data_IF_699623679085
#
_entry.id   IF_699623679085
#
_cell.length_a   1.000
_cell.length_b   1.000
_cell.length_c   1.000
_cell.angle_alpha   90.00
_cell.angle_beta   90.00
_cell.angle_gamma   90.00
#
_symmetry.space_group_name_H-M   'P 1'
#
loop_
_entity.id
_entity.type
_entity.pdbx_description
1 polymer ?
#
# COMPACT_ATOMS: atom_id res chain seq x y z
N UNK A 1 40.61 27.60 21.17
CA UNK A 1 39.11 26.44 20.55
C UNK A 1 40.14 25.16 19.88
N UNK A 2 39.94 24.20 20.38
CA UNK A 2 40.63 22.97 19.63
C UNK A 2 39.27 22.40 18.56
N UNK A 3 39.44 22.18 17.18
CA UNK A 3 38.97 21.59 16.08
C UNK A 3 38.52 20.23 16.49
N UNK A 4 37.30 20.10 16.47
CA UNK A 4 37.24 18.49 16.96
C UNK A 4 36.89 18.00 15.33
N UNK A 5 37.86 17.35 15.25
CA UNK A 5 38.11 16.29 13.76
C UNK A 5 36.84 15.12 14.12
N UNK A 6 36.30 15.52 12.62
CA UNK A 6 35.57 14.57 12.07
C UNK A 6 35.95 13.54 11.50
N UNK A 7 35.92 12.39 12.50
CA UNK A 7 36.09 10.70 12.21
C UNK A 7 35.16 10.50 10.97
N UNK A 8 36.36 10.42 9.71
CA UNK A 8 35.46 9.77 8.51
C UNK A 8 35.06 7.91 9.21
N UNK A 9 34.02 7.83 9.20
CA UNK A 9 33.61 6.29 9.46
C UNK A 9 34.61 5.36 8.67
N UNK A 10 35.29 3.90 8.66
CA UNK A 10 36.12 3.35 8.21
C UNK A 10 35.06 1.96 7.23
N UNK A 11 35.66 1.30 6.59
CA UNK A 11 34.91 0.16 5.70
C UNK A 11 34.61 -0.69 6.87
N UNK A 12 35.54 -0.84 8.26
CA UNK A 12 35.26 -1.81 9.23
C UNK A 12 33.97 -1.58 10.07
N UNK A 13 33.47 -0.32 9.87
CA UNK A 13 32.30 0.14 10.98
C UNK A 13 30.84 0.19 10.09
N UNK A 14 30.79 -0.58 8.51
CA UNK A 14 30.21 -0.75 7.66
C UNK A 14 30.28 -2.85 7.73
N UNK A 15 30.70 -3.13 7.74
CA UNK A 15 31.34 -4.45 7.66
C UNK A 15 31.12 -4.72 9.03
N UNK A 16 31.29 -4.43 10.42
CA UNK A 16 30.53 -4.98 11.73
C UNK A 16 28.99 -5.05 11.72
N UNK A 17 28.07 -4.66 10.97
CA UNK A 17 27.07 -4.27 11.37
C UNK A 17 26.22 -5.56 9.72
N UNK A 18 27.15 -6.34 9.68
CA UNK A 18 26.79 -7.38 8.83
C UNK A 18 26.93 -8.68 9.63
N UNK A 19 25.93 -9.78 10.03
CA UNK A 19 26.07 -10.85 10.65
C UNK A 19 25.99 -11.71 9.61
N UNK A 20 27.29 -12.88 8.55
CA UNK A 20 27.15 -13.53 7.84
C UNK A 20 27.16 -15.04 8.59
N UNK A 21 26.25 -15.76 8.45
CA UNK A 21 25.91 -16.98 8.27
C UNK A 21 26.86 -17.92 7.79
N UNK A 22 28.70 -17.28 8.51
CA UNK A 22 29.66 -18.22 7.66
C UNK A 22 29.04 -19.89 7.82
N UNK A 23 28.41 -20.72 8.54
CA UNK A 23 28.53 -21.83 8.65
C UNK A 23 27.69 -22.39 7.68
N UNK A 24 26.87 -21.95 6.76
CA UNK A 24 26.03 -22.35 6.08
C UNK A 24 26.81 -21.85 4.40
N UNK A 25 28.23 -21.74 4.88
CA UNK A 25 29.36 -21.78 3.19
C UNK A 25 30.52 -22.75 2.97
N UNK A 26 31.04 -23.16 1.95
CA UNK A 26 31.97 -23.41 1.32
C UNK A 26 33.11 -22.39 1.95
N UNK A 27 34.32 -22.71 2.81
CA UNK A 27 35.10 -21.37 2.68
C UNK A 27 36.00 -21.39 1.49
N UNK A 28 35.74 -20.22 0.89
CA UNK A 28 36.26 -19.75 -0.71
C UNK A 28 37.88 -19.35 -0.67
N UNK A 29 39.41 -20.37 -0.47
CA UNK A 29 40.43 -19.56 -0.25
C UNK A 29 40.40 -18.45 -1.53
N UNK A 30 40.49 -17.50 -1.40
CA UNK A 30 40.67 -16.50 -2.34
C UNK A 30 42.74 -16.10 -2.54
N UNK A 31 43.15 -16.50 -3.74
CA UNK A 31 44.62 -15.64 -3.84
C UNK A 31 44.62 -14.15 -3.78
N UNK A 32 45.91 -13.49 -3.59
CA UNK A 32 46.21 -12.32 -3.15
C UNK A 32 45.88 -11.28 -5.01
N UNK A 33 45.96 -12.07 -5.76
CA UNK A 33 45.00 -11.10 -6.84
C UNK A 33 43.89 -10.95 -6.93
N UNK A 34 43.15 -11.64 -6.14
CA UNK A 34 41.68 -11.68 -6.15
C UNK A 34 40.97 -11.12 -4.92
N UNK A 35 42.20 -11.42 -4.06
CA UNK A 35 41.81 -10.27 -2.47
C UNK A 35 42.03 -8.90 -3.30
N UNK A 36 43.03 -8.41 -3.64
CA UNK A 36 43.31 -7.09 -4.11
C UNK A 36 42.08 -6.50 -5.52
N UNK A 37 41.89 -7.40 -5.88
CA UNK A 37 40.76 -7.00 -6.70
C UNK A 37 39.00 -6.36 -6.12
N UNK A 38 39.28 -7.54 -5.42
CA UNK A 38 37.52 -7.24 -4.74
C UNK A 38 37.98 -6.28 -3.48
N UNK A 39 38.78 -5.45 -2.60
CA UNK A 39 39.66 -4.35 -1.83
C UNK A 39 38.88 -3.17 -2.54
N UNK A 40 39.89 -3.33 -4.20
CA UNK A 40 40.20 -2.26 -4.93
C UNK A 40 38.23 -2.00 -5.71
N UNK A 41 37.34 -3.41 -6.08
CA UNK A 41 35.61 -2.76 -6.24
C UNK A 41 35.36 -1.92 -5.22
N UNK A 42 35.40 -2.68 -3.85
CA UNK A 42 34.77 -2.43 -2.11
C UNK A 42 35.33 -0.65 -2.37
N UNK A 43 36.44 -0.84 -2.31
CA UNK A 43 36.89 0.78 -1.93
C UNK A 43 36.88 1.65 -2.64
N UNK A 44 36.70 1.51 -4.12
CA UNK A 44 36.30 2.56 -5.49
C UNK A 44 34.52 2.76 -5.36
N UNK A 45 33.78 1.62 -5.26
CA UNK A 45 32.11 2.28 -4.67
C UNK A 45 32.00 2.59 -3.53
N UNK A 46 32.91 2.84 -2.25
CA UNK A 46 32.74 3.74 -1.52
C UNK A 46 33.25 4.64 -1.12
N UNK A 47 34.13 5.72 -1.82
CA UNK A 47 34.34 6.76 -1.86
C UNK A 47 33.84 7.42 -2.82
N UNK A 48 32.89 7.07 -3.54
CA UNK A 48 31.81 8.09 -4.09
C UNK A 48 30.95 8.54 -3.40
N UNK A 49 30.38 8.14 -1.65
CA UNK A 49 28.91 8.59 -1.92
C UNK A 49 29.75 9.33 -0.05
N UNK A 50 30.27 10.25 -0.03
CA UNK A 50 30.86 11.18 1.21
C UNK A 50 29.58 12.11 2.36
N UNK A 51 28.57 12.01 2.49
CA UNK A 51 27.43 13.09 2.96
C UNK A 51 25.96 12.46 3.50
N UNK A 52 26.28 11.32 4.53
CA UNK A 52 25.19 10.00 4.45
C UNK A 52 24.54 9.74 5.99
N UNK A 53 23.54 9.83 6.36
CA UNK A 53 22.60 9.86 7.81
C UNK A 53 22.03 8.52 8.14
N UNK A 54 21.72 7.97 9.13
CA UNK A 54 21.58 6.52 9.73
C UNK A 54 21.07 5.69 9.04
N UNK A 55 20.17 5.64 7.81
CA UNK A 55 19.84 4.55 6.71
C UNK A 55 20.98 4.45 6.08
N UNK A 56 21.75 5.04 5.76
CA UNK A 56 23.08 4.50 4.36
C UNK A 56 23.85 3.47 5.18
N UNK A 57 24.02 3.00 6.71
CA UNK A 57 25.10 1.99 7.00
C UNK A 57 24.73 0.77 6.15
N UNK A 58 22.79 0.28 6.09
CA UNK A 58 21.89 -0.73 5.47
C UNK A 58 22.71 -0.83 4.18
N UNK A 59 22.69 0.56 3.27
CA UNK A 59 22.60 0.62 1.77
C UNK A 59 24.64 0.41 1.49
N UNK A 60 25.00 0.44 2.22
CA UNK A 60 26.38 0.44 2.69
C UNK A 60 26.95 -1.00 2.31
N UNK A 61 26.23 -1.71 3.32
CA UNK A 61 26.46 -3.23 3.69
C UNK A 61 25.81 -3.79 2.52
N UNK A 62 24.90 -3.66 1.93
CA UNK A 62 23.94 -4.53 1.01
C UNK A 62 24.88 -4.06 -0.58
N UNK A 63 25.55 -3.14 -0.58
CA UNK A 63 26.74 -2.65 -1.84
C UNK A 63 28.31 -3.39 -1.55
N UNK A 64 28.38 -3.66 -0.27
CA UNK A 64 29.86 -4.39 0.02
C UNK A 64 29.58 -5.95 -0.55
N UNK A 65 27.69 -6.76 0.18
CA UNK A 65 27.48 -8.11 -0.15
C UNK A 65 27.23 -8.25 -1.41
N UNK A 66 26.60 -7.52 -2.16
CA UNK A 66 26.37 -7.49 -3.57
C UNK A 66 27.68 -7.56 -4.80
N UNK A 67 28.84 -6.74 -4.12
CA UNK A 67 30.50 -6.92 -4.81
C UNK A 67 31.13 -8.26 -4.84
N UNK A 68 30.76 -8.88 -3.23
CA UNK A 68 31.15 -10.45 -2.59
C UNK A 68 30.78 -11.13 -3.27
N UNK A 69 29.23 -10.87 -3.93
CA UNK A 69 28.09 -12.39 -4.33
C UNK A 69 28.87 -12.25 -6.03
N UNK A 70 28.89 -10.90 -6.44
CA UNK A 70 29.78 -11.01 -7.88
C UNK A 70 31.00 -11.53 -8.20
N UNK A 71 31.52 -11.65 -7.13
CA UNK A 71 33.40 -12.11 -6.73
C UNK A 71 33.12 -13.38 -7.10
N UNK A 72 32.55 -13.91 -6.04
CA UNK A 72 32.11 -15.61 -5.98
C UNK A 72 31.19 -15.95 -7.31
N UNK A 73 30.52 -15.30 -7.54
CA UNK A 73 29.38 -16.15 -8.46
C UNK A 73 28.39 -16.99 -8.23
N UNK A 74 28.11 -16.96 -6.53
CA UNK A 74 26.90 -17.94 -6.28
C UNK A 74 26.46 -16.83 -5.24
N UNK A 75 24.74 -16.96 -5.21
CA UNK A 75 23.90 -16.15 -3.96
C UNK A 75 24.59 -16.22 -2.49
N UNK A 76 24.51 -15.32 -2.04
CA UNK A 76 24.91 -14.61 -0.76
C UNK A 76 23.55 -14.50 -0.03
N UNK A 77 24.13 -14.91 1.41
CA UNK A 77 23.01 -14.49 2.02
C UNK A 77 23.35 -14.35 2.92
N UNK A 78 22.86 -12.99 3.86
CA UNK A 78 23.86 -12.38 4.89
C UNK A 78 22.41 -11.78 5.83
N UNK A 79 22.76 -11.30 7.43
CA UNK A 79 21.68 -11.06 7.93
C UNK A 79 22.01 -9.25 8.23
N UNK A 80 21.47 -8.21 8.45
CA UNK A 80 21.53 -7.08 8.28
C UNK A 80 21.29 -6.46 9.70
N UNK A 81 22.21 -6.13 10.87
CA UNK A 81 21.91 -5.93 12.26
C UNK A 81 21.35 -5.08 12.58
N UNK A 82 21.41 -3.56 11.31
CA UNK A 82 20.65 -2.59 11.47
C UNK A 82 18.78 -3.08 11.01
N UNK A 83 18.12 -3.15 12.37
CA UNK A 83 16.66 -3.01 12.30
C UNK A 83 15.95 -2.56 11.27
N UNK A 84 15.69 -2.55 10.05
CA UNK A 84 14.69 -1.74 8.85
C UNK A 84 13.49 -2.28 9.55
N UNK A 85 12.97 -2.42 10.45
CA UNK A 85 11.27 -2.58 10.81
C UNK A 85 10.47 -1.17 10.06
N UNK A 86 9.61 -1.24 9.84
CA UNK A 86 8.29 0.14 9.28
C UNK A 86 8.19 -0.08 8.49
N UNK A 87 8.43 -0.70 7.05
CA UNK A 87 8.00 -0.55 5.91
C UNK A 87 6.66 -0.78 5.75
N UNK A 88 5.63 -2.19 6.48
CA UNK A 88 4.95 -1.99 6.20
C UNK A 88 3.70 -0.97 6.37
N UNK A 89 4.19 -0.60 7.58
CA UNK A 89 3.34 0.40 8.41
C UNK A 89 3.68 1.96 7.22
N UNK A 90 4.86 2.10 6.98
CA UNK A 90 5.17 3.28 5.93
C UNK A 90 4.66 3.27 4.63
N UNK A 91 4.55 2.14 4.01
CA UNK A 91 3.98 1.81 2.73
C UNK A 91 2.67 1.28 2.80
N UNK A 92 1.89 1.01 3.54
CA UNK A 92 0.23 1.15 3.93
C UNK A 92 0.02 2.45 4.20
N UNK A 93 -0.19 3.56 2.90
CA UNK A 93 -0.62 4.66 2.98
C UNK A 93 -1.97 5.08 3.81
N UNK A 94 -2.83 3.34 3.43
CA UNK A 94 -4.48 3.14 3.95
C UNK A 94 -4.57 2.44 5.24
N UNK A 95 -3.30 1.80 5.60
CA UNK A 95 -3.95 1.55 7.25
C UNK A 95 -2.63 2.06 7.96
N UNK A 96 -3.40 3.03 8.78
CA UNK A 96 -2.93 4.14 9.88
C UNK A 96 -2.65 2.78 11.00
N UNK A 97 -1.82 2.01 10.94
CA UNK A 97 -1.58 1.16 12.14
C UNK A 97 -1.07 1.87 13.03
N UNK A 98 -1.46 1.13 14.84
CA UNK A 98 -0.83 1.78 15.52
C UNK A 98 0.24 0.14 16.20
N UNK A 99 1.49 0.27 16.35
CA UNK A 99 1.87 -0.77 17.36
C UNK A 99 1.54 -2.24 16.04
N UNK A 100 1.98 -2.75 15.28
CA UNK A 100 1.78 -3.97 14.74
C UNK A 100 2.98 -4.79 14.68
N UNK A 101 4.15 -4.34 15.49
CA UNK A 101 5.58 -5.17 16.03
C UNK A 101 4.70 -6.47 16.79
N UNK A 102 3.89 -6.28 17.68
CA UNK A 102 3.62 -8.10 18.10
C UNK A 102 3.16 -8.98 17.01
N UNK A 103 2.90 -8.31 16.02
CA UNK A 103 2.01 -9.43 14.74
C UNK A 103 2.99 -9.52 13.42
N UNK A 104 3.75 -8.67 13.35
CA UNK A 104 4.63 -8.76 12.72
C UNK A 104 6.18 -9.69 12.71
N UNK A 105 6.77 -10.60 11.89
CA UNK A 105 7.75 -11.20 11.51
C UNK A 105 8.83 -10.69 11.51
N UNK A 106 9.47 -9.88 11.83
CA UNK A 106 10.86 -9.31 10.71
C UNK A 106 12.25 -10.11 11.12
N UNK A 107 12.64 -10.00 9.84
CA UNK A 107 13.55 -11.12 8.74
C UNK A 107 15.10 -10.24 8.75
N UNK A 108 15.05 -9.05 8.32
CA UNK A 108 16.44 -8.70 7.71
C UNK A 108 17.42 -9.28 6.93
N UNK A 109 16.90 -10.19 5.95
CA UNK A 109 17.63 -11.27 5.28
C UNK A 109 18.06 -10.65 4.24
N UNK A 110 19.17 -10.07 4.08
CA UNK A 110 19.59 -10.10 2.59
C UNK A 110 20.23 -11.39 1.13
N UNK A 111 19.70 -11.44 0.38
CA UNK A 111 19.92 -12.54 -0.73
C UNK A 111 20.86 -11.18 -1.92
N UNK A 112 22.06 -12.09 -2.14
CA UNK A 112 22.63 -11.06 -3.66
C UNK A 112 22.73 -12.05 -4.64
N UNK A 113 22.16 -11.61 -5.92
CA UNK A 113 22.66 -12.56 -6.57
C UNK A 113 22.70 -11.33 -8.01
N UNK A 114 23.50 -12.05 -9.11
CA UNK A 114 23.87 -11.19 -10.28
C UNK A 114 23.60 -9.37 -10.40
N UNK A 115 24.10 -8.90 -9.88
CA UNK A 115 24.01 -7.55 -8.97
C UNK A 115 22.93 -7.01 -8.80
N UNK A 116 21.76 -7.80 -8.33
CA UNK A 116 20.54 -7.40 -7.64
C UNK A 116 20.82 -7.60 -5.86
N UNK A 117 20.38 -6.74 -4.64
CA UNK A 117 20.36 -7.29 -3.83
C UNK A 117 19.12 -7.21 -2.88
N UNK A 118 18.43 -8.03 -2.56
CA UNK A 118 17.14 -8.24 -2.17
C UNK A 118 16.89 -8.51 -0.84
N UNK A 119 16.46 -7.54 0.39
CA UNK A 119 16.17 -7.65 1.93
C UNK A 119 15.22 -7.81 1.89
N UNK A 120 14.55 -9.32 2.20
CA UNK A 120 13.35 -9.36 2.73
C UNK A 120 13.52 -8.95 4.17
N UNK A 121 12.25 -7.86 4.57
CA UNK A 121 12.54 -7.44 5.94
C UNK A 121 11.73 -7.59 6.69
N UNK A 122 9.84 -7.74 6.40
CA UNK A 122 9.19 -8.03 7.36
C UNK A 122 8.02 -9.11 6.81
N UNK A 123 7.34 -9.73 6.98
CA UNK A 123 5.84 -10.27 7.08
C UNK A 123 4.87 -10.00 8.00
N UNK A 124 3.93 -9.62 7.68
CA UNK A 124 2.63 -9.67 7.98
C UNK A 124 1.22 -10.42 7.80
N UNK A 125 0.63 -10.95 8.49
CA UNK A 125 0.16 -12.31 7.36
C UNK A 125 -1.23 -12.57 8.45
N UNK A 126 -2.58 -12.22 8.65
CA UNK A 126 -3.67 -13.17 9.04
C UNK A 126 -4.31 -13.57 8.27
N UNK A 127 -5.38 -14.50 8.26
CA UNK A 127 -6.43 -14.83 7.67
C UNK A 127 -6.69 -15.04 5.71
N UNK A 128 -6.57 -13.49 5.42
CA UNK A 128 -7.54 -12.57 4.30
C UNK A 128 -6.08 -12.19 3.80
N UNK A 129 -5.26 -11.35 3.98
CA UNK A 129 -4.04 -11.18 3.50
C UNK A 129 -2.78 -11.56 3.79
N UNK A 130 -1.46 -11.26 2.73
CA UNK A 130 0.33 -11.62 3.77
C UNK A 130 0.79 -9.98 2.74
N UNK A 131 0.91 -9.47 3.67
CA UNK A 131 1.70 -8.30 3.25
C UNK A 131 3.62 -8.86 3.09
N UNK A 132 4.35 -8.71 2.22
CA UNK A 132 5.65 -9.13 2.22
C UNK A 132 6.05 -7.73 2.00
N UNK A 133 7.18 -7.03 2.90
CA UNK A 133 8.20 -5.73 2.62
C UNK A 133 9.42 -6.13 2.57
N UNK A 134 9.79 -5.50 1.43
CA UNK A 134 11.28 -6.31 0.75
C UNK A 134 11.90 -4.80 1.02
N UNK A 135 13.11 -4.52 0.16
CA UNK A 135 14.05 -3.53 -0.35
C UNK A 135 15.23 -4.10 -1.45
N UNK A 136 14.68 -3.40 -2.62
CA UNK A 136 15.87 -4.37 -3.88
C UNK A 136 16.85 -2.67 -3.89
N UNK A 137 18.12 -3.33 -3.87
CA UNK A 137 19.31 -2.72 -4.12
C UNK A 137 20.19 -2.78 -5.74
N UNK A 138 19.43 -2.38 -6.61
CA UNK A 138 20.22 -2.30 -7.96
C UNK A 138 20.58 -0.98 -8.22
N UNK A 139 21.86 -0.81 -9.30
CA UNK A 139 22.20 0.67 -9.83
C UNK A 139 21.50 0.80 -10.72
N UNK A 140 21.15 2.52 -10.83
CA UNK A 140 20.14 2.87 -11.32
C UNK A 140 18.69 2.42 -11.72
N UNK A 141 18.10 2.01 -10.90
CA UNK A 141 16.85 1.45 -10.92
C UNK A 141 15.90 2.67 -11.41
N UNK A 142 16.33 3.92 -10.58
CA UNK A 142 15.40 5.08 -11.30
C UNK A 142 14.04 5.01 -11.21
N UNK A 143 13.44 5.93 -10.63
CA UNK A 143 11.90 6.29 -10.73
C UNK A 143 11.53 5.84 -12.04
N UNK A 144 11.64 4.81 -12.78
CA UNK A 144 10.60 4.68 -13.68
C UNK A 144 9.29 3.60 -14.09
N UNK A 145 8.14 4.33 -14.09
CA UNK A 145 7.49 3.47 -13.88
C UNK A 145 6.91 2.34 -15.21
N UNK A 146 7.73 1.90 -16.29
CA UNK A 146 8.03 0.99 -16.86
C UNK A 146 8.46 -0.07 -15.83
N UNK A 147 9.18 -0.26 -15.05
CA UNK A 147 10.39 -1.24 -13.91
C UNK A 147 9.24 -1.60 -13.21
N UNK A 148 7.81 -1.24 -13.04
CA UNK A 148 7.42 -1.61 -11.74
C UNK A 148 6.88 -2.93 -11.93
N UNK A 149 6.69 -3.22 -12.95
CA UNK A 149 6.40 -4.96 -13.45
C UNK A 149 7.49 -5.60 -12.95
N UNK A 150 8.92 -5.64 -13.12
CA UNK A 150 9.85 -6.53 -12.72
C UNK A 150 10.17 -6.10 -11.29
N UNK A 151 9.66 -5.30 -10.77
CA UNK A 151 9.45 -5.16 -8.99
C UNK A 151 8.29 -6.19 -8.76
N UNK A 152 7.34 -6.16 -9.41
CA UNK A 152 6.12 -7.04 -8.76
C UNK A 152 5.95 -8.18 -9.25
N UNK A 153 6.21 -8.57 -10.17
CA UNK A 153 5.85 -9.94 -11.32
C UNK A 153 6.81 -11.10 -10.74
N UNK A 154 8.05 -10.33 -9.93
CA UNK A 154 9.47 -11.62 -10.21
C UNK A 154 9.19 -12.37 -8.65
N UNK A 155 8.08 -11.81 -7.77
CA UNK A 155 7.62 -12.43 -6.68
C UNK A 155 7.43 -13.59 -6.29
N UNK A 156 7.42 -14.85 -5.83
CA UNK A 156 7.14 -15.66 -5.49
C UNK A 156 6.82 -15.92 -3.86
N UNK A 157 6.20 -17.16 -3.83
CA UNK A 157 5.55 -17.40 -2.35
C UNK A 157 5.50 -19.34 -1.93
N UNK A 158 5.76 -20.06 -1.57
CA UNK A 158 5.45 -20.96 -1.14
C UNK A 158 5.47 -21.07 0.70
N UNK A 159 4.35 -21.90 0.22
CA UNK A 159 3.69 -22.39 2.09
C UNK A 159 3.72 -24.25 2.39
N UNK A 160 4.57 -24.21 2.47
CA UNK A 160 4.71 -25.76 3.10
C UNK A 160 5.03 -26.52 2.13
N UNK A 161 5.74 -25.98 1.15
CA UNK A 161 6.49 -26.33 0.17
C UNK A 161 5.28 -26.53 -1.37
N UNK A 162 3.82 -25.97 -0.85
CA UNK A 162 3.52 -26.11 -2.32
C UNK A 162 2.91 -24.07 -2.75
N UNK A 163 2.90 -23.87 -3.89
CA UNK A 163 2.81 -22.44 -4.54
C UNK A 163 1.63 -21.80 -3.78
N UNK A 164 1.88 -20.70 -3.44
CA UNK A 164 0.86 -19.84 -3.32
C UNK A 164 0.09 -18.95 -4.60
N UNK A 165 -1.06 -19.49 -4.86
CA UNK A 165 -2.02 -18.67 -5.99
C UNK A 165 -2.44 -17.58 -5.57
N UNK A 166 -2.04 -16.39 -5.55
CA UNK A 166 -3.40 -15.20 -5.19
C UNK A 166 -3.00 -14.11 -5.64
N UNK A 167 -4.40 -13.18 -5.91
CA UNK A 167 -4.17 -11.81 -6.10
C UNK A 167 -3.11 -10.71 -5.61
N UNK A 168 -2.49 -10.08 -6.51
CA UNK A 168 -1.95 -9.32 -5.83
C UNK A 168 -1.78 -8.05 -6.05
N UNK A 169 -1.30 -7.05 -4.71
CA UNK A 169 -1.29 -5.31 -4.96
C UNK A 169 0.16 -5.27 -4.02
N UNK A 170 0.25 -4.08 -4.23
CA UNK A 170 1.71 -3.53 -3.39
C UNK A 170 2.04 -1.53 -3.98
N UNK A 171 2.77 -1.29 -3.10
CA UNK A 171 3.10 -0.11 -3.29
C UNK A 171 4.96 0.10 -3.42
N UNK A 172 5.55 0.79 -3.60
CA UNK A 172 7.16 1.51 -3.62
C UNK A 172 7.36 2.70 -3.27
N UNK A 173 8.46 2.82 -2.58
CA UNK A 173 9.04 3.90 -2.35
C UNK A 173 10.55 4.43 -2.87
N UNK A 174 10.80 5.00 -3.65
CA UNK A 174 12.41 4.88 -4.57
C UNK A 174 13.40 5.88 -3.42
N UNK A 175 13.84 5.34 -2.55
CA UNK A 175 14.54 5.96 -1.46
C UNK A 175 15.95 7.01 -1.81
N UNK A 176 16.14 6.58 -2.74
CA UNK A 176 17.17 6.99 -3.77
C UNK A 176 17.26 6.19 -5.04
N UNK A 177 18.58 6.84 -6.33
CA UNK A 177 18.58 6.19 -7.95
C UNK A 177 19.08 4.69 -7.71
N UNK A 178 19.60 4.61 -6.58
CA UNK A 178 19.99 2.77 -6.76
C UNK A 178 18.87 1.88 -6.09
N UNK A 179 17.69 2.23 -5.22
CA UNK A 179 17.15 1.74 -3.87
C UNK A 179 15.79 1.66 -3.55
N UNK A 180 14.69 1.16 -3.66
CA UNK A 180 13.63 0.84 -4.10
C UNK A 180 12.86 0.09 -2.34
N UNK A 181 12.09 0.67 -1.61
CA UNK A 181 11.20 0.02 -0.91
C UNK A 181 9.86 -0.69 -1.38
N UNK A 182 9.76 -1.84 -1.29
CA UNK A 182 8.27 -2.38 -1.74
C UNK A 182 7.47 -2.77 -0.65
N UNK A 183 6.16 -2.78 -0.45
CA UNK A 183 4.87 -3.63 0.19
C UNK A 183 4.41 -4.68 -0.94
N UNK A 184 4.65 -5.56 -0.85
CA UNK A 184 3.61 -6.55 -1.61
C UNK A 184 2.35 -7.28 -0.82
N UNK A 185 1.01 -6.73 -1.20
CA UNK A 185 -0.01 -7.43 -0.56
C UNK A 185 -0.63 -8.39 -1.35
N UNK A 186 -0.46 -9.78 -0.82
CA UNK A 186 -1.38 -10.98 -1.38
C UNK A 186 -2.50 -11.35 -0.67
N UNK A 187 -3.98 -11.30 -1.82
CA UNK A 187 -5.23 -11.61 -1.24
C UNK A 187 -5.14 -13.28 -0.62
N UNK A 188 -5.66 -13.96 0.60
CA UNK A 188 -5.16 -14.82 0.54
C UNK A 188 -6.43 -15.35 1.43
N UNK A 189 -7.84 -14.62 1.52
CA UNK A 189 -8.61 -15.17 2.09
C UNK A 189 -9.59 -16.28 1.66
N UNK A 190 -9.63 -17.20 0.52
CA UNK A 190 -9.48 -17.96 0.19
C UNK A 190 -8.85 -19.17 0.22
N UNK A 191 -7.73 -19.09 0.87
CA UNK A 191 -6.85 -20.33 1.21
C UNK A 191 -6.67 -20.85 2.30
N UNK A 192 -6.54 -22.21 2.41
CA UNK A 192 -5.95 -22.76 3.50
C UNK A 192 -4.97 -22.56 4.12
N UNK A 193 -4.66 -22.15 4.87
CA UNK A 193 -3.03 -21.59 5.57
C UNK A 193 -3.33 -21.65 6.82
N UNK A 194 -2.47 -23.03 7.42
CA UNK A 194 -2.22 -23.24 8.91
C UNK A 194 -1.41 -22.14 9.51
N UNK A 195 -1.59 -22.21 10.82
CA UNK A 195 -1.57 -20.89 11.86
C UNK A 195 -0.06 -20.86 12.26
N UNK A 196 1.02 -21.91 12.09
CA UNK A 196 2.38 -22.39 11.68
C UNK A 196 2.64 -22.81 10.61
N UNK A 197 3.81 -22.20 9.90
CA UNK A 197 4.24 -22.75 8.83
C UNK A 197 5.55 -22.29 8.30
N UNK A 198 5.77 -23.23 7.82
CA UNK A 198 7.73 -23.57 6.64
C UNK A 198 6.82 -22.38 5.29
N UNK A 199 7.15 -20.93 5.40
CA UNK A 199 7.87 -20.26 4.00
C UNK A 199 9.00 -19.81 2.98
N UNK A 200 8.51 -20.12 1.86
CA UNK A 200 9.69 -19.61 0.98
C UNK A 200 9.63 -18.28 0.33
N UNK A 201 10.21 -17.65 0.36
CA UNK A 201 10.02 -16.60 -0.72
C UNK A 201 11.25 -16.34 -1.37
N UNK A 202 10.32 -16.52 -2.69
CA UNK A 202 11.93 -16.42 -4.26
C UNK A 202 11.31 -15.27 -5.02
N UNK A 203 12.84 -15.28 -5.85
CA UNK A 203 12.70 -14.34 -6.96
C UNK A 203 13.72 -15.22 -7.85
N UNK A 204 13.24 -15.14 -9.15
CA UNK A 204 13.23 -15.71 -9.98
C UNK A 204 14.17 -14.60 -11.22
N UNK A 205 13.59 -13.58 -11.40
CA UNK A 205 14.02 -12.69 -12.55
C UNK A 205 13.72 -11.49 -11.46
N UNK A 206 14.86 -10.55 -11.70
CA UNK A 206 14.54 -9.07 -11.27
C UNK A 206 15.10 -8.11 -12.52
N UNK A 207 13.95 -6.87 -13.17
CA UNK A 207 15.01 -6.24 -13.96
C UNK A 207 15.29 -6.75 -15.37
N UNK A 208 14.48 -7.86 -15.76
CA UNK A 208 15.21 -8.57 -17.08
C UNK A 208 16.83 -9.55 -16.61
N UNK A 209 17.26 -9.81 -15.63
CA UNK A 209 18.22 -10.84 -15.03
C UNK A 209 17.40 -11.87 -14.13
N UNK A 210 17.83 -13.19 -15.12
CA UNK A 210 17.70 -14.00 -14.57
C UNK A 210 18.64 -14.04 -13.08
N UNK A 211 18.01 -14.95 -12.16
CA UNK A 211 18.94 -15.18 -11.13
C UNK A 211 17.99 -16.46 -9.87
N UNK A 212 18.57 -16.35 -9.19
CA UNK A 212 17.98 -17.13 -7.77
C UNK A 212 18.36 -16.08 -6.48
N UNK A 213 16.97 -15.92 -5.93
CA UNK A 213 17.20 -14.56 -4.11
C UNK A 213 15.80 -15.64 -3.72
N UNK A 214 16.12 -16.50 -2.95
CA UNK A 214 15.71 -17.55 -2.13
C UNK A 214 15.82 -16.78 -0.38
N UNK A 215 14.31 -17.11 0.01
CA UNK A 215 14.36 -16.94 1.66
C UNK A 215 13.58 -17.71 2.08
N UNK A 216 13.59 -18.59 3.01
CA UNK A 216 13.26 -19.97 3.50
C UNK A 216 12.83 -19.30 5.41
N UNK A 217 12.11 -19.81 5.98
CA UNK A 217 11.61 -19.27 7.03
C UNK A 217 10.36 -19.57 8.10
N UNK A 218 10.62 -20.43 9.39
CA UNK A 218 9.59 -19.99 9.83
C UNK A 218 8.25 -19.09 10.25
N UNK A 219 6.47 -18.83 10.22
CA UNK A 219 6.33 -17.91 10.77
C UNK A 219 4.76 -18.86 10.95
N UNK A 220 4.60 -17.73 11.64
CA UNK A 220 3.47 -18.09 12.55
C UNK A 220 2.50 -16.43 12.79
N UNK A 221 0.98 -16.73 12.27
CA UNK A 221 -0.28 -16.01 12.26
C UNK A 221 -1.10 -16.25 13.93
N UNK A 222 -0.84 -16.99 14.66
CA UNK A 222 -1.18 -17.39 15.63
C UNK A 222 -1.76 -16.46 16.88
N UNK A 223 -0.87 -14.98 16.96
CA UNK A 223 -1.31 -14.00 17.66
C UNK A 223 -2.47 -13.31 17.32
N UNK A 224 -2.50 -12.85 16.00
CA UNK A 224 -3.09 -11.85 15.10
C UNK A 224 -4.21 -13.08 15.45
N UNK A 225 -4.41 -14.22 14.79
CA UNK A 225 -5.50 -14.95 14.44
C UNK A 225 -6.33 -15.13 15.82
N UNK A 226 -5.77 -15.10 17.18
CA UNK A 226 -6.45 -15.04 18.75
C UNK A 226 -7.50 -13.73 18.53
N UNK A 227 -7.11 -12.50 17.92
CA UNK A 227 -7.57 -11.15 17.70
C UNK A 227 -8.31 -10.95 16.46
N UNK A 228 -8.53 -11.87 16.36
CA UNK A 228 -9.60 -12.34 14.58
C UNK A 228 -11.09 -12.83 14.97
N UNK A 229 -11.89 -11.91 14.37
CA UNK A 229 -13.14 -11.92 14.61
C UNK A 229 -14.03 -12.59 13.05
N UNK A 230 -14.86 -13.07 12.94
CA UNK A 230 -15.13 -13.66 11.86
C UNK A 230 -16.77 -13.74 12.08
N UNK A 231 -17.54 -12.68 11.31
CA UNK A 231 -18.47 -13.12 11.56
C UNK A 231 -19.49 -13.24 10.51
N UNK A 232 -20.26 -14.46 10.38
CA UNK A 232 -21.02 -14.86 9.73
C UNK A 232 -22.50 -13.51 8.76
N UNK A 233 -23.08 -13.29 7.83
CA UNK A 233 -23.43 -12.39 7.70
C UNK A 233 -24.79 -13.16 6.62
N UNK A 234 -24.07 -13.96 5.91
CA UNK A 234 -25.13 -14.59 4.82
C UNK A 234 -26.06 -14.24 4.16
N UNK A 235 -26.36 -12.53 4.11
CA UNK A 235 -27.33 -11.58 3.29
C UNK A 235 -27.06 -11.56 1.74
N UNK A 236 -28.36 -11.31 0.87
CA UNK A 236 -28.05 -11.86 -0.11
C UNK A 236 -28.71 -10.03 -0.26
N UNK A 237 -28.36 -9.66 -1.72
CA UNK A 237 -28.08 -8.40 -2.12
C UNK A 237 -28.72 -8.19 -3.65
N UNK A 238 -29.48 -8.07 -4.05
CA UNK A 238 -30.27 -7.63 -5.81
C UNK A 238 -29.47 -6.64 -5.97
N UNK A 239 -28.51 -6.26 -6.83
CA UNK A 239 -28.45 -5.77 -7.73
C UNK A 239 -28.84 -5.80 -9.46
N UNK A 240 -28.71 -4.21 -9.94
CA UNK A 240 -29.63 -4.74 -11.55
C UNK A 240 -29.18 -5.76 -12.28
N UNK A 241 -27.56 -6.23 -12.36
CA UNK A 241 -27.06 -6.52 -13.13
C UNK A 241 -26.48 -8.23 -12.48
N UNK A 242 -26.28 -8.45 -11.17
CA UNK A 242 -25.59 -9.61 -10.42
C UNK A 242 -26.73 -9.73 -9.18
N UNK A 243 -26.59 -10.55 -8.31
CA UNK A 243 -27.10 -11.12 -6.99
C UNK A 243 -25.73 -11.49 -6.33
N UNK A 244 -25.72 -10.85 -5.41
CA UNK A 244 -24.72 -10.99 -4.31
C UNK A 244 -25.09 -11.61 -2.67
N UNK A 245 -24.65 -12.56 -2.70
CA UNK A 245 -24.35 -13.44 -1.00
C UNK A 245 -23.27 -12.66 -0.04
N UNK A 246 -23.51 -11.66 0.76
CA UNK A 246 -22.59 -11.07 1.51
C UNK A 246 -22.42 -12.39 2.47
N UNK A 247 -21.02 -13.31 2.58
CA UNK A 247 -21.12 -14.42 3.05
C UNK A 247 -20.78 -13.91 4.74
N UNK A 248 -19.39 -13.01 4.71
CA UNK A 248 -18.96 -12.52 5.94
C UNK A 248 -18.06 -11.54 6.11
N UNK A 249 -17.69 -11.05 7.29
CA UNK A 249 -16.76 -10.36 7.41
C UNK A 249 -15.57 -10.54 8.48
N UNK A 250 -14.44 -10.76 8.07
CA UNK A 250 -13.26 -10.16 9.06
C UNK A 250 -12.50 -9.31 9.78
N UNK A 251 -12.71 -9.31 10.95
CA UNK A 251 -11.70 -8.03 11.78
C UNK A 251 -10.71 -8.14 12.30
N UNK A 252 -9.86 -8.25 12.21
CA UNK A 252 -7.95 -8.21 12.56
C UNK A 252 -7.88 -6.97 12.65
N UNK A 253 -6.13 -7.07 13.61
CA UNK A 253 -5.64 -5.92 14.03
C UNK A 253 -5.16 -5.85 12.57
N UNK A 254 -5.30 -6.07 11.35
CA UNK A 254 -4.38 -5.79 9.97
C UNK A 254 -5.66 -5.31 9.21
N UNK A 255 -6.69 -5.85 9.32
CA UNK A 255 -7.59 -5.27 8.44
C UNK A 255 -9.09 -5.84 8.49
N UNK A 256 -9.96 -4.98 7.97
CA UNK A 256 -10.96 -5.00 7.76
C UNK A 256 -11.50 -6.35 6.60
N UNK A 257 -11.46 -7.18 6.73
CA UNK A 257 -12.11 -8.13 5.04
C UNK A 257 -13.57 -8.24 5.05
N UNK A 258 -14.16 -8.23 3.81
CA UNK A 258 -15.78 -8.44 3.51
C UNK A 258 -15.35 -9.51 2.37
N UNK A 259 -16.21 -10.68 2.22
CA UNK A 259 -15.92 -12.41 1.69
C UNK A 259 -17.44 -12.12 0.66
N UNK A 260 -17.51 -11.77 -0.35
CA UNK A 260 -18.53 -12.46 -0.88
C UNK A 260 -18.80 -13.33 -2.19
N UNK A 261 -19.94 -13.89 -2.51
CA UNK A 261 -20.08 -14.79 -3.65
C UNK A 261 -21.22 -14.33 -4.21
N UNK A 262 -21.36 -14.62 -5.36
CA UNK A 262 -22.99 -14.01 -6.29
C UNK A 262 -22.53 -14.95 -8.24
N UNK A 263 -23.74 -14.40 -8.32
CA UNK A 263 -23.69 -14.59 -10.01
C UNK A 263 -24.13 -13.52 -10.50
N UNK A 264 -23.59 -12.84 -12.01
CA UNK A 264 -23.17 -11.72 -12.81
C UNK A 264 -24.36 -12.80 -13.98
N UNK A 265 -25.03 -11.27 -14.39
CA UNK A 265 -25.40 -11.62 -16.15
C UNK A 265 -24.33 -11.73 -16.80
N UNK A 266 -23.13 -10.70 -16.78
CA UNK A 266 -21.56 -10.65 -17.71
C UNK A 266 -20.95 -10.20 -16.97
N UNK A 267 -19.42 -10.36 -17.36
CA UNK A 267 -18.50 -9.68 -16.86
C UNK A 267 -18.34 -8.41 -16.23
N UNK A 268 -18.48 -7.45 -17.31
CA UNK A 268 -19.12 -5.98 -17.28
C UNK A 268 -20.09 -5.61 -15.90
N UNK A 269 -21.04 -6.42 -15.44
CA UNK A 269 -21.90 -6.40 -14.73
C UNK A 269 -21.40 -6.03 -13.43
N UNK A 270 -19.62 -6.46 -12.96
CA UNK A 270 -18.98 -6.72 -11.70
C UNK A 270 -17.84 -5.72 -11.85
N UNK A 271 -17.43 -4.97 -12.76
CA UNK A 271 -16.69 -4.39 -12.36
C UNK A 271 -17.04 -2.88 -12.18
N UNK A 272 -17.99 -2.69 -11.90
CA UNK A 272 -18.24 -1.38 -10.79
C UNK A 272 -18.86 -1.85 -9.46
N UNK A 273 -18.69 -3.08 -9.06
CA UNK A 273 -19.32 -3.74 -7.89
C UNK A 273 -18.25 -3.45 -6.56
N UNK A 274 -19.12 -2.71 -5.80
CA UNK A 274 -18.18 -2.33 -4.71
C UNK A 274 -19.01 -2.03 -3.64
N UNK A 275 -18.33 -2.17 -2.30
CA UNK A 275 -18.76 -1.60 -1.11
C UNK A 275 -18.15 -0.99 -0.38
N UNK A 276 -19.19 0.36 0.35
CA UNK A 276 -18.69 0.97 1.20
C UNK A 276 -19.01 0.76 2.55
N UNK A 277 -18.33 0.67 3.42
CA UNK A 277 -18.30 0.36 4.73
C UNK A 277 -18.39 1.53 5.84
N UNK A 278 -19.38 2.00 6.79
CA UNK A 278 -19.13 2.91 7.57
C UNK A 278 -19.18 2.16 9.17
N UNK A 279 -17.84 2.54 10.22
CA UNK A 279 -18.25 2.66 11.66
C UNK A 279 -19.80 3.55 11.96
N UNK A 280 -20.05 3.14 13.21
CA UNK A 280 -21.46 3.57 14.07
C UNK A 280 -21.40 5.02 14.42
N UNK A 281 -20.27 5.71 14.13
CA UNK A 281 -20.00 7.04 13.75
C UNK A 281 -20.33 7.93 12.78
N UNK A 282 -20.61 6.98 11.61
CA UNK A 282 -21.02 7.23 9.97
C UNK A 282 -19.79 7.97 9.05
N UNK A 283 -19.20 7.22 10.20
CA UNK A 283 -17.00 7.28 8.92
C UNK A 283 -17.28 6.58 7.87
N UNK A 284 -16.88 6.04 6.95
CA UNK A 284 -16.80 5.55 5.97
C UNK A 284 -15.05 5.04 6.22
N UNK A 285 -14.93 3.68 6.00
CA UNK A 285 -13.66 3.23 6.46
C UNK A 285 -13.05 2.76 5.25
N UNK A 286 -11.67 3.03 4.56
CA UNK A 286 -11.40 3.30 3.16
C UNK A 286 -11.34 1.60 2.85
N UNK A 287 -11.28 1.50 1.42
CA UNK A 287 -10.77 0.58 1.10
C UNK A 287 -9.32 0.60 0.47
N UNK A 288 -8.67 -0.48 0.81
CA UNK A 288 -7.02 -0.52 0.49
C UNK A 288 -7.06 -1.83 -0.43
N UNK A 289 -7.48 -2.91 -0.60
CA UNK A 289 -7.22 -3.72 -1.79
C UNK A 289 -8.96 -4.48 -1.81
N UNK A 290 -9.23 -4.82 -3.36
CA UNK A 290 -10.45 -5.74 -3.81
C UNK A 290 -9.45 -5.98 -4.70
N UNK A 291 -10.14 -7.96 -4.65
CA UNK A 291 -10.02 -9.25 -5.54
C UNK A 291 -11.06 -9.30 -5.84
N UNK A 292 -11.76 -9.53 -7.39
CA UNK A 292 -13.01 -9.90 -8.02
C UNK A 292 -12.58 -11.01 -8.61
N UNK A 293 -13.15 -12.22 -8.95
CA UNK A 293 -13.14 -12.94 -10.34
C UNK A 293 -14.74 -13.23 -10.85
N UNK A 294 -15.03 -13.58 -11.90
CA UNK A 294 -15.60 -13.53 -12.56
C UNK A 294 -15.56 -15.10 -13.33
N UNK A 295 -16.57 -15.95 -13.31
CA UNK A 295 -16.29 -17.28 -14.22
C UNK A 295 -17.58 -17.89 -15.00
N UNK A 296 -17.58 -17.67 -15.91
CA UNK A 296 -18.96 -17.81 -17.14
C UNK A 296 -18.66 -19.50 -17.48
N UNK A 297 -17.97 -20.27 -17.12
CA UNK A 297 -18.21 -21.21 -17.14
C UNK A 297 -18.48 -21.99 -15.75
N UNK A 298 -18.64 -20.79 -14.71
CA UNK A 298 -19.76 -21.62 -13.21
C UNK A 298 -20.92 -21.08 -13.41
N UNK A 299 -21.40 -20.88 -14.06
CA UNK A 299 -22.87 -20.19 -14.44
C UNK A 299 -22.67 -18.42 -14.23
N UNK A 300 -21.43 -18.30 -14.24
CA UNK A 300 -21.55 -16.20 -14.27
C UNK A 300 -20.74 -16.18 -12.81
N UNK A 301 -20.36 -17.35 -11.88
CA UNK A 301 -20.37 -17.13 -10.77
C UNK A 301 -18.75 -16.08 -10.45
N UNK A 302 -19.76 -15.35 -9.29
CA UNK A 302 -18.80 -14.32 -8.68
C UNK A 302 -18.12 -14.39 -7.33
N UNK A 303 -17.03 -14.11 -7.09
CA UNK A 303 -15.97 -14.46 -5.71
C UNK A 303 -15.48 -12.83 -5.93
N UNK A 304 -15.85 -12.47 -4.71
CA UNK A 304 -14.89 -11.18 -4.20
C UNK A 304 -14.47 -11.34 -2.42
N UNK A 305 -13.63 -10.78 -2.52
CA UNK A 305 -12.97 -9.54 -1.43
C UNK A 305 -12.26 -8.34 -1.46
N UNK A 306 -13.05 -7.43 -0.19
CA UNK A 306 -12.85 -6.23 -0.10
C UNK A 306 -12.05 -6.18 0.75
N UNK A 307 -11.24 -5.74 1.21
CA UNK A 307 -10.12 -5.20 2.00
C UNK A 307 -10.18 -3.70 2.31
N UNK A 308 -10.76 -3.60 3.84
CA UNK A 308 -10.74 -2.16 4.37
C UNK A 308 -9.26 -1.86 5.48
N UNK A 309 -9.53 -0.65 5.78
CA UNK A 309 -8.55 -0.23 6.69
C UNK A 309 -8.56 -1.08 8.06
N UNK A 310 -7.87 -1.49 9.16
CA UNK A 310 -8.26 -2.05 10.19
C UNK A 310 -9.28 -1.00 11.29
N UNK A 311 -10.11 -1.66 12.08
CA UNK A 311 -10.61 -1.08 13.11
C UNK A 311 -10.08 -0.75 14.29
N UNK A 312 -9.42 0.67 14.21
CA UNK A 312 -8.35 0.97 15.36
C UNK A 312 -9.29 1.37 16.62
N UNK A 313 -10.50 1.10 16.82
CA UNK A 313 -10.69 2.20 17.43
C UNK A 313 -12.02 0.54 18.25
N UNK A 314 -11.63 0.44 19.61
CA UNK A 314 -12.46 -1.20 20.02
C UNK A 314 -13.85 -0.84 20.57
N UNK A 315 -14.07 0.79 20.55
CA UNK A 315 -15.60 0.72 20.91
C UNK A 315 -16.50 0.67 19.44
N UNK A 316 -15.67 0.35 18.53
CA UNK A 316 -17.40 0.11 17.08
C UNK A 316 -17.91 -0.62 17.43
N UNK A 317 -19.60 -0.65 17.41
CA UNK A 317 -20.34 -2.16 17.90
C UNK A 317 -20.81 -2.28 16.73
N UNK A 318 -20.89 -1.67 15.65
CA UNK A 318 -21.66 -2.07 14.49
C UNK A 318 -20.83 -1.54 13.56
N UNK A 319 -21.41 -2.18 12.37
CA UNK A 319 -20.74 -1.27 11.25
C UNK A 319 -21.86 -1.61 10.03
N UNK A 320 -21.67 -0.25 9.33
CA UNK A 320 -22.69 -0.46 7.88
C UNK A 320 -22.31 -0.36 6.48
N UNK A 321 -22.53 -1.63 5.72
CA UNK A 321 -22.46 -1.91 4.71
C UNK A 321 -23.35 -1.59 3.57
N UNK A 322 -22.95 -0.88 2.67
CA UNK A 322 -23.89 -0.46 1.70
C UNK A 322 -23.15 -0.34 0.21
N UNK A 323 -23.74 -1.66 -0.30
CA UNK A 323 -23.64 -1.82 -1.88
C UNK A 323 -23.47 -0.67 -2.51
N UNK A 324 -22.70 -0.77 -3.96
CA UNK A 324 -22.59 0.19 -4.53
C UNK A 324 -21.96 -0.33 -6.07
N UNK A 325 -22.84 0.27 -7.33
CA UNK A 325 -22.57 0.38 -8.28
C UNK A 325 -21.49 1.97 -8.95
N UNK A 326 -20.13 1.83 -9.67
CA UNK A 326 -19.64 2.55 -9.75
C UNK A 326 -19.37 2.41 -11.81
N UNK A 327 -20.10 2.94 -12.35
CA UNK A 327 -20.15 2.62 -13.88
C UNK A 327 -18.05 4.15 -14.49
N UNK A 328 -17.75 3.33 -14.71
CA UNK A 328 -16.57 4.59 -14.91
C UNK A 328 -16.29 4.69 -16.51
N UNK A 329 -17.47 4.49 -17.39
CA UNK A 329 -17.88 4.56 -18.20
C UNK A 329 -18.80 6.41 -18.60
N UNK A 330 -19.53 6.52 -17.32
CA UNK A 330 -20.21 7.49 -17.04
C UNK A 330 -19.01 8.73 -16.66
N UNK A 331 -19.27 10.07 -17.55
CA UNK A 331 -18.41 10.85 -17.14
C UNK A 331 -19.67 12.22 -16.05
N UNK A 332 -19.66 12.26 -14.56
CA UNK A 332 -19.77 13.14 -13.87
C UNK A 332 -20.10 14.18 -14.72
N UNK A 333 -21.76 15.30 -15.00
CA UNK A 333 -22.11 16.66 -15.12
C UNK A 333 -21.50 17.37 -13.89
N UNK A 334 -20.52 18.30 -14.33
CA UNK A 334 -19.99 19.44 -13.42
C UNK A 334 -21.42 20.13 -12.95
N UNK A 335 -21.22 20.80 -11.99
CA UNK A 335 -22.16 21.70 -11.32
C UNK A 335 -22.44 23.15 -11.81
N UNK A 336 -22.78 23.94 -11.72
CA UNK A 336 -22.79 25.53 -11.93
C UNK A 336 -22.15 25.64 -10.67
N UNK A 337 -20.74 26.34 -11.10
CA UNK A 337 -19.95 26.65 -9.52
C UNK A 337 -20.52 28.41 -9.37
N UNK A 338 -20.14 27.85 -7.62
CA UNK A 338 -20.85 29.21 -7.29
C UNK A 338 -19.07 30.43 -6.93
N UNK A 339 -19.50 31.48 -6.90
CA UNK A 339 -18.28 32.48 -6.63
C UNK A 339 -17.69 32.16 -5.26
N UNK A 340 -16.68 31.81 -5.28
CA UNK A 340 -15.86 31.24 -4.14
C UNK A 340 -15.85 32.26 -3.26
N UNK A 341 -16.29 33.34 -3.47
CA UNK A 341 -16.21 34.81 -2.22
C UNK A 341 -17.67 34.88 -1.53
N UNK A 342 -18.53 34.04 -1.76
CA UNK A 342 -20.16 33.61 -1.06
C UNK A 342 -19.71 33.23 0.17
N UNK A 343 -20.58 33.59 0.94
CA UNK A 343 -20.89 33.21 2.51
C UNK A 343 -20.51 32.00 2.87
N UNK A 344 -19.61 32.04 4.41
CA UNK A 344 -19.77 30.50 4.30
C UNK A 344 -20.89 30.06 5.25
N UNK A 345 -21.12 28.83 5.67
CA UNK A 345 -20.56 27.63 4.48
C UNK A 345 -21.15 27.33 3.12
N UNK A 346 -20.37 27.17 2.05
CA UNK A 346 -20.26 27.08 0.72
C UNK A 346 -21.29 25.62 0.81
N UNK A 347 -22.69 25.45 0.17
CA UNK A 347 -23.00 24.23 0.18
C UNK A 347 -22.90 23.75 -1.60
N UNK A 348 -22.25 22.69 -1.89
CA UNK A 348 -21.85 22.38 -2.99
C UNK A 348 -23.03 20.82 -3.06
N UNK A 349 -24.08 20.77 -3.38
CA UNK A 349 -24.92 19.38 -3.96
C UNK A 349 -24.50 18.82 -5.26
N UNK A 350 -24.53 17.19 -5.02
CA UNK A 350 -24.26 16.24 -5.73
C UNK A 350 -24.82 15.36 -6.01
N UNK A 351 -26.25 15.12 -5.13
CA UNK A 351 -27.19 14.14 -5.42
C UNK A 351 -28.14 14.36 -3.90
N UNK A 352 -29.27 13.96 -4.32
CA UNK A 352 -29.89 13.49 -2.93
C UNK A 352 -29.92 13.38 -1.60
N UNK A 353 -28.53 12.61 -1.57
CA UNK A 353 -28.10 12.24 -0.33
C UNK A 353 -26.51 12.54 -0.49
N UNK A 354 -25.74 13.01 -1.58
CA UNK A 354 -24.54 13.58 -1.17
C UNK A 354 -24.33 15.12 -1.57
N UNK A 355 -23.02 15.32 -0.53
CA UNK A 355 -23.26 17.04 -0.79
C UNK A 355 -21.66 17.39 0.13
N UNK A 356 -20.89 18.32 -0.73
CA UNK A 356 -19.56 19.15 0.14
C UNK A 356 -20.34 20.45 0.45
N UNK A 357 -19.43 20.63 1.85
CA UNK A 357 -19.90 21.83 2.81
C UNK A 357 -18.56 22.03 2.61
N UNK A 358 -18.46 23.44 2.31
CA UNK A 358 -17.09 24.14 2.16
C UNK A 358 -17.05 25.03 3.83
N UNK A 359 -16.09 24.75 4.71
CA UNK A 359 -16.02 25.50 5.58
C UNK A 359 -15.08 26.98 5.42
N UNK A 360 -13.92 26.37 5.09
CA UNK A 360 -12.94 27.45 5.21
C UNK A 360 -12.42 27.20 4.04
N UNK A 361 -11.78 28.43 3.48
CA UNK A 361 -10.68 28.84 2.23
C UNK A 361 -9.86 29.69 2.18
N UNK A 362 -8.50 29.20 2.60
CA UNK A 362 -7.33 30.27 2.22
C UNK A 362 -7.01 30.54 1.29
N UNK A 363 -6.69 32.11 0.81
CA UNK A 363 -5.93 31.87 -0.05
C UNK A 363 -4.23 32.93 0.47
N UNK A 364 -3.15 31.96 -0.54
CA UNK A 364 -1.54 32.48 -0.18
C UNK A 364 -1.41 32.63 -2.01
N UNK A 365 -0.07 33.30 -1.63
CA UNK A 365 0.55 33.70 -2.54
C UNK A 365 0.50 33.06 -3.96
N UNK A 366 0.75 31.40 -3.55
CA UNK A 366 0.88 30.66 -4.82
C UNK A 366 -0.27 29.68 -4.81
N UNK A 367 -1.00 29.92 -4.05
CA UNK A 367 -2.24 28.52 -3.52
C UNK A 367 -3.83 29.13 -3.10
N UNK A 368 -4.69 28.42 -3.41
CA UNK A 368 -5.99 28.33 -2.75
C UNK A 368 -5.89 26.95 -2.08
N UNK A 369 -6.36 26.77 -0.55
CA UNK A 369 -6.25 25.63 0.45
C UNK A 369 -7.88 25.96 0.92
N UNK A 370 -8.52 24.92 0.45
CA UNK A 370 -9.74 24.46 0.98
C UNK A 370 -10.19 23.37 1.72
N UNK A 371 -10.66 23.87 2.86
CA UNK A 371 -11.13 23.07 3.75
C UNK A 371 -12.79 22.98 3.57
N UNK A 372 -13.15 21.38 3.44
CA UNK A 372 -14.53 21.24 3.27
C UNK A 372 -14.64 19.77 4.04
N UNK A 373 -16.09 19.53 4.60
CA UNK A 373 -16.89 18.08 5.12
C UNK A 373 -17.57 17.42 4.03
N UNK A 374 -17.47 16.38 3.46
CA UNK A 374 -18.24 15.27 2.82
C UNK A 374 -19.06 14.89 3.42
N UNK A 375 -20.25 14.94 3.33
CA UNK A 375 -21.89 14.12 3.92
C UNK A 375 -22.39 13.65 2.77
N UNK A 376 -22.80 12.43 3.24
CA UNK A 376 -23.39 11.24 2.19
C UNK A 376 -22.54 9.74 2.22
N UNK A 377 -23.05 9.08 1.21
CA UNK A 377 -23.33 7.66 1.37
C UNK A 377 -21.46 7.40 0.42
N UNK A 378 -20.60 8.49 0.26
CA UNK A 378 -19.18 8.08 0.06
C UNK A 378 -18.17 9.08 0.44
N UNK A 379 -18.39 9.92 1.47
CA UNK A 379 -17.36 10.82 1.74
C UNK A 379 -15.79 11.11 1.07
N UNK A 380 -14.99 9.36 1.10
CA UNK A 380 -13.41 9.52 0.50
C UNK A 380 -14.15 9.29 -1.24
N UNK A 381 -15.21 9.13 -1.70
CA UNK A 381 -15.07 9.57 -3.57
C UNK A 381 -15.46 10.56 -3.58
N UNK A 382 -16.41 11.35 -2.52
CA UNK A 382 -16.76 12.95 -2.46
C UNK A 382 -15.38 13.50 -2.81
N UNK A 383 -14.46 13.01 -1.67
CA UNK A 383 -13.30 14.07 -1.68
C UNK A 383 -12.60 14.31 -3.07
N UNK A 384 -12.63 13.84 -3.86
CA UNK A 384 -12.49 13.97 -5.45
C UNK A 384 -12.73 14.82 -6.17
N UNK A 385 -13.97 15.09 -5.63
CA UNK A 385 -14.80 15.50 -6.62
C UNK A 385 -14.92 17.34 -6.70
N UNK A 386 -13.87 17.85 -5.73
CA UNK A 386 -14.07 19.50 -5.71
C UNK A 386 -13.19 19.83 -6.59
N UNK A 387 -13.61 20.98 -7.45
CA UNK A 387 -13.07 21.62 -8.30
C UNK A 387 -12.91 23.24 -8.08
N UNK A 388 -11.97 24.08 -8.46
CA UNK A 388 -11.91 25.58 -8.37
C UNK A 388 -11.89 25.51 -10.12
N UNK A 389 -12.68 26.72 -10.73
CA UNK A 389 -12.45 27.50 -11.59
C UNK A 389 -11.52 28.55 -11.28
N UNK A 390 -11.46 29.13 -12.89
CA UNK A 390 -10.87 30.80 -12.81
C UNK A 390 -12.05 31.64 -13.53
N UNK A 391 -11.93 32.71 -13.84
CA UNK A 391 -13.08 33.84 -14.63
C UNK A 391 -13.43 32.87 -16.15
N UNK A 392 -12.36 31.79 -16.64
CA UNK A 392 -12.32 31.81 -17.79
C UNK A 392 -12.80 30.38 -18.26
N UNK A 393 -13.47 30.15 -17.16
CA UNK A 393 -14.06 28.12 -17.38
C UNK A 393 -12.80 27.29 -17.38
N UNK A 394 -11.45 28.28 -16.92
CA UNK A 394 -10.44 27.12 -17.07
C UNK A 394 -10.73 26.25 -15.77
N UNK A 395 -10.32 25.25 -15.28
CA UNK A 395 -9.72 24.39 -14.02
C UNK A 395 -8.45 24.71 -13.52
N UNK A 396 -8.57 25.10 -12.28
CA UNK A 396 -7.18 24.97 -11.26
C UNK A 396 -6.65 23.29 -11.14
N UNK A 397 -5.19 23.69 -11.24
CA UNK A 397 -4.15 22.46 -11.24
C UNK A 397 -4.10 22.13 -9.66
N UNK A 398 -4.76 20.87 -9.20
CA UNK A 398 -4.84 20.14 -8.04
C UNK A 398 -3.15 19.97 -7.76
N UNK A 399 -2.62 20.26 -6.19
CA UNK A 399 -1.48 20.21 -5.66
C UNK A 399 -2.22 18.78 -4.57
N UNK A 400 -1.28 17.86 -5.46
CA UNK A 400 -1.73 16.57 -4.85
C UNK A 400 -1.16 15.74 -3.48
N UNK A 401 -1.57 15.82 -2.58
CA UNK A 401 -1.39 15.72 -1.19
C UNK A 401 -1.07 14.23 -1.19
N UNK A 402 -0.45 13.40 -0.41
CA UNK A 402 -0.39 12.29 0.27
C UNK A 402 -1.76 11.89 0.48
N UNK A 403 -2.20 10.84 -0.46
CA UNK A 403 -3.25 10.08 0.14
C UNK A 403 -3.37 9.64 1.99
N UNK A 404 -2.83 9.59 2.30
CA UNK A 404 -2.28 9.26 3.72
C UNK A 404 -2.57 10.24 4.60
N UNK A 405 -2.22 11.43 4.18
CA UNK A 405 -2.46 12.79 4.32
C UNK A 405 -3.67 13.50 4.53
N UNK A 406 -4.14 13.16 3.50
CA UNK A 406 -5.46 13.50 3.26
C UNK A 406 -6.41 12.80 3.92
N UNK A 407 -6.26 11.48 3.81
CA UNK A 407 -7.12 10.25 5.07
C UNK A 407 -6.92 10.52 6.36
N UNK A 408 -6.28 10.84 6.90
CA UNK A 408 -5.51 11.36 8.26
C UNK A 408 -6.04 12.42 8.45
N UNK A 409 -6.39 13.39 7.90
CA UNK A 409 -7.01 15.00 8.42
C UNK A 409 -8.67 14.31 8.61
N UNK A 410 -9.10 13.89 7.47
CA UNK A 410 -10.46 13.18 7.44
C UNK A 410 -10.64 12.39 9.01
N UNK A 411 -9.69 11.16 9.35
CA UNK A 411 -9.93 10.92 10.33
C UNK A 411 -9.86 11.27 11.79
N UNK A 412 -9.33 12.39 11.94
CA UNK A 412 -9.13 12.85 12.79
C UNK A 412 -10.00 14.47 13.04
N UNK A 413 -10.71 14.81 12.07
CA UNK A 413 -11.23 16.33 11.78
C UNK A 413 -12.79 16.22 11.29
N UNK A 414 -12.53 14.94 10.36
CA UNK A 414 -14.00 14.61 9.44
C UNK A 414 -14.07 16.38 8.34
N UNK A 415 -12.92 16.48 8.08
CA UNK A 415 -12.49 17.52 7.19
C UNK A 415 -11.65 17.16 6.32
N UNK A 416 -12.00 17.44 4.89
CA UNK A 416 -10.79 17.28 4.01
C UNK A 416 -10.13 18.72 3.55
N UNK A 417 -8.89 18.76 3.07
CA UNK A 417 -8.39 19.97 2.47
C UNK A 417 -7.47 18.92 1.27
N UNK A 418 -8.31 20.41 0.15
CA UNK A 418 -7.27 20.48 -0.93
C UNK A 418 -6.87 21.56 -1.56
N UNK A 419 -5.94 21.65 -2.37
CA UNK A 419 -4.98 22.45 -2.12
C UNK A 419 -4.65 22.96 -3.69
N UNK A 420 -4.70 24.21 -3.95
CA UNK A 420 -5.21 24.41 -5.66
C UNK A 420 -3.79 25.49 -5.92
N UNK A 421 -3.48 25.04 -7.19
CA UNK A 421 -2.51 26.27 -8.02
C UNK A 421 -3.04 27.44 -8.37
N UNK A 422 -2.44 28.55 -7.46
CA UNK A 422 -3.33 30.23 -7.71
C UNK A 422 -2.65 30.29 -9.28
N UNK A 423 -3.72 31.01 -10.14
CA UNK A 423 -3.42 32.10 -11.06
C UNK A 423 -3.24 33.04 -11.06
N UNK A 424 -3.26 33.81 -12.44
CA UNK A 424 -3.31 35.79 -12.18
C UNK A 424 -5.08 35.57 -12.37
N UNK A 425 -5.97 35.16 -12.26
CA UNK A 425 -7.23 35.49 -12.38
C UNK A 425 -7.63 36.12 -11.48
N UNK A 426 -8.46 37.25 -11.78
CA UNK A 426 -9.29 38.14 -10.75
C UNK A 426 -10.50 37.48 -9.78
N UNK A 427 -11.40 36.29 -10.58
CA UNK A 427 -12.11 35.57 -9.77
C UNK A 427 -12.09 34.28 -10.12
N UNK A 428 -12.52 33.48 -8.84
CA UNK A 428 -12.19 31.61 -8.90
C UNK A 428 -14.15 31.76 -8.52
N UNK A 429 -14.56 30.86 -8.88
CA UNK A 429 -15.47 30.07 -8.82
C UNK A 429 -15.09 28.60 -8.08
N UNK A 430 -16.05 27.94 -7.14
CA UNK A 430 -15.76 26.28 -6.72
C UNK A 430 -17.04 25.69 -7.29
N UNK A 431 -16.93 24.64 -7.62
CA UNK A 431 -17.77 23.38 -8.20
C UNK A 431 -17.57 22.36 -7.71
N UNK A 432 -18.57 21.04 -7.95
CA UNK A 432 -18.20 19.50 -8.20
C UNK A 432 -19.31 18.89 -8.88
N UNK A 433 -19.82 17.70 -9.09
CA UNK A 433 -20.43 17.15 -9.95
C UNK A 433 -21.32 16.29 -8.99
N UNK A 434 -22.52 15.41 -10.17
CA UNK A 434 -23.67 15.19 -9.57
C UNK A 434 -23.36 13.64 -9.15
N UNK A 435 -22.23 12.98 -9.03
CA UNK A 435 -22.27 11.96 -8.90
C UNK A 435 -23.12 10.40 -9.54
N UNK A 436 -23.02 11.04 -10.91
CA UNK A 436 -24.61 9.72 -11.63
C UNK A 436 -23.47 8.68 -11.97
N UNK A 437 -22.32 8.52 -11.72
CA UNK A 437 -21.90 7.49 -12.43
C UNK A 437 -21.67 6.36 -10.50
N UNK A 438 -22.18 6.97 -10.10
CA UNK A 438 -22.29 5.98 -8.69
C UNK A 438 -23.67 5.99 -8.35
N UNK A 439 -24.35 4.31 -8.71
CA UNK A 439 -25.64 4.15 -7.82
C UNK A 439 -25.51 3.21 -6.31
N UNK A 440 -25.68 3.97 -5.50
CA UNK A 440 -25.79 3.37 -4.12
C UNK A 440 -27.38 2.47 -4.09
N UNK A 441 -27.14 1.49 -3.41
CA UNK A 441 -28.00 0.26 -2.90
C UNK A 441 -28.67 0.35 -2.05
N UNK A 442 -29.34 1.97 -1.27
CA UNK A 442 -28.71 1.98 0.44
C UNK A 442 -30.33 1.12 1.10
N UNK A 443 -31.20 1.02 0.55
CA UNK A 443 -32.12 -0.29 0.79
C UNK A 443 -31.69 -1.79 0.88
N UNK A 444 -30.43 -1.97 0.60
CA UNK A 444 -30.19 -3.25 0.27
C UNK A 444 -28.91 -3.57 1.71
N UNK A 445 -28.83 -2.01 2.77
CA UNK A 445 -27.88 -1.64 3.53
C UNK A 445 -27.81 -2.99 4.33
N UNK A 446 -26.80 -3.61 4.97
CA UNK A 446 -26.39 -4.49 6.35
C UNK A 446 -26.06 -3.46 7.18
N UNK A 447 -26.61 -3.77 8.46
CA UNK A 447 -26.44 -2.88 9.90
C UNK A 447 -25.56 -4.68 10.26
N UNK A 448 -24.21 -4.64 10.94
CA UNK A 448 -24.12 -5.89 11.74
C UNK A 448 -23.51 -5.61 12.82
N UNK A 449 -23.52 -5.74 13.65
CA UNK A 449 -23.22 -5.89 15.55
C UNK A 449 -21.77 -6.92 15.25
N UNK A 450 -20.83 -6.25 15.47
CA UNK A 450 -18.80 -6.58 15.67
C UNK A 450 -18.71 -6.77 17.01
N UNK A 451 -19.28 -6.27 17.93
CA UNK A 451 -19.10 -6.67 19.82
C UNK A 451 -18.77 -7.92 19.54
#
# INVERSE_FOLDING_TARGET
MKRRKFYMKTIYDLLNDIDLDIDEYEKIELNDIEMKKLKDMVYDKIKRKNKYKKWQKSIASMVIISIIGIFLGKPILARSVNTLSGIIEKLNYDMKYKDLSDYTTTLNKTVTDKNVSITLTEILMDDNLLQIAYKIHYPNVKNDESKLSDIFLGLGVNINGEKLNAGRSGNTDFIDNDTVEVLQILNIANKKIPKRMDMKVYFKEMFGIAGNWEFKFKVSKEKIYKKTRNISINKYVELDNCKINVERIAISPISTTLIFKGHGEKKESILGLGFNIFDDRGKEIPTTTAGLSYDPEKNNKIEGVVNYNALSNKNIKNITIVPKYQNHNIKPNKSNPIDIKEKLPIILQQNEKNKLIIKDIEFKEDKIIVNYKAEGMSPINQSHRLYIYDENNKMLDEILEDRGKLLSNYYKTAIFTKVFKLNNSKKYYIGTDDMNDIKFYDKEKNIINIE
#
